data_IF_574358920401
#
_entry.id   IF_574358920401
#
_cell.length_a   1.000
_cell.length_b   1.000
_cell.length_c   1.000
_cell.angle_alpha   90.00
_cell.angle_beta   90.00
_cell.angle_gamma   90.00
#
_symmetry.space_group_name_H-M   'P 1'
#
loop_
_entity.id
_entity.type
_entity.pdbx_description
1 polymer ?
#
# COMPACT_ATOMS: atom_id res chain seq x y z
N UNK A 1 27.22 19.24 15.13
CA UNK A 1 26.61 18.38 14.18
C UNK A 1 26.25 18.27 13.40
N UNK A 2 26.38 18.30 12.07
CA UNK A 2 25.97 17.86 10.56
C UNK A 2 25.64 16.40 10.59
N UNK A 3 23.82 16.72 10.66
CA UNK A 3 23.19 15.27 10.52
C UNK A 3 23.17 15.34 8.49
N UNK A 4 24.35 14.70 8.18
CA UNK A 4 24.04 14.18 6.79
C UNK A 4 22.82 13.28 6.89
N UNK A 5 21.68 13.89 6.13
CA UNK A 5 20.45 12.90 5.71
C UNK A 5 21.02 12.35 4.33
N UNK A 6 22.00 11.39 4.47
CA UNK A 6 22.04 10.47 3.54
C UNK A 6 20.69 9.53 3.28
N UNK A 7 20.16 10.16 2.49
CA UNK A 7 19.13 9.02 1.32
C UNK A 7 20.01 8.40 0.93
N UNK A 8 19.65 6.89 1.26
CA UNK A 8 20.16 5.97 0.94
C UNK A 8 19.91 6.15 -0.71
N UNK A 9 21.34 5.35 -1.37
CA UNK A 9 21.22 5.70 -2.93
C UNK A 9 20.28 4.39 -3.31
N UNK A 10 18.89 5.48 -4.45
CA UNK A 10 18.64 4.50 -5.11
C UNK A 10 18.74 3.40 -5.82
N UNK A 11 19.56 2.85 -6.09
CA UNK A 11 19.77 1.56 -6.07
C UNK A 11 19.94 0.83 -4.80
N UNK A 12 20.19 0.96 -3.25
CA UNK A 12 20.02 0.04 -2.24
C UNK A 12 18.56 0.13 -1.93
N UNK A 13 17.56 0.89 -2.44
CA UNK A 13 16.69 1.19 -2.45
C UNK A 13 15.98 -0.58 -2.46
N UNK A 14 15.28 -1.19 -1.23
CA UNK A 14 14.83 -2.29 -1.19
C UNK A 14 13.16 -2.52 -0.42
N UNK A 15 12.84 -1.31 -0.34
CA UNK A 15 11.59 -1.11 0.06
C UNK A 15 11.61 0.33 0.29
N UNK A 16 10.58 0.60 -0.87
CA UNK A 16 9.94 1.55 -1.46
C UNK A 16 9.06 2.19 -0.51
N UNK A 17 8.49 1.68 0.34
CA UNK A 17 7.55 1.81 1.53
C UNK A 17 8.14 2.99 2.45
N UNK A 18 9.20 2.19 3.02
CA UNK A 18 10.05 2.55 4.18
C UNK A 18 11.25 3.72 3.67
N UNK A 19 11.10 3.76 2.41
CA UNK A 19 11.79 5.03 1.59
C UNK A 19 11.20 6.35 1.64
N UNK A 20 9.79 6.15 1.26
CA UNK A 20 9.44 7.18 1.05
C UNK A 20 8.99 7.76 2.93
N UNK A 21 8.72 7.38 3.70
CA UNK A 21 8.74 7.25 5.13
C UNK A 21 9.63 8.38 5.26
N UNK A 22 10.51 8.56 5.05
CA UNK A 22 11.98 9.21 5.60
C UNK A 22 11.51 11.05 4.24
N UNK A 23 10.53 11.25 3.45
CA UNK A 23 10.44 12.49 3.37
C UNK A 23 8.53 12.94 3.76
N UNK A 24 8.20 11.94 4.03
CA UNK A 24 6.45 12.44 5.19
C UNK A 24 6.07 11.10 5.46
N UNK A 25 5.74 11.20 6.58
CA UNK A 25 4.97 10.08 7.53
C UNK A 25 3.56 9.73 7.23
N UNK A 26 2.91 9.10 7.37
CA UNK A 26 1.09 9.23 7.87
C UNK A 26 0.48 9.97 6.45
N UNK A 27 0.82 10.17 4.96
CA UNK A 27 0.27 11.25 4.19
C UNK A 27 -0.84 11.28 3.73
N UNK A 28 -1.46 9.92 4.42
CA UNK A 28 -3.03 9.53 4.23
C UNK A 28 -3.56 9.84 5.09
N UNK A 29 -2.91 10.25 5.89
CA UNK A 29 -3.70 11.35 6.71
C UNK A 29 -3.19 13.05 7.16
N UNK A 30 -2.57 13.46 5.80
CA UNK A 30 -1.40 14.89 6.24
C UNK A 30 -2.02 15.24 5.64
N UNK A 31 -2.55 16.80 5.90
CA UNK A 31 -3.04 18.40 5.28
C UNK A 31 -2.56 18.14 3.51
N UNK A 32 -2.84 18.78 3.31
CA UNK A 32 -2.77 20.02 1.41
C UNK A 32 -1.08 20.09 2.01
N UNK A 33 -1.18 21.34 2.89
CA UNK A 33 0.46 21.27 2.96
C UNK A 33 1.42 20.13 2.80
N UNK A 34 1.40 19.90 4.05
CA UNK A 34 2.38 18.71 4.52
C UNK A 34 2.29 17.62 3.26
N UNK A 35 1.59 17.13 2.25
CA UNK A 35 1.90 16.41 0.99
C UNK A 35 2.27 17.12 -0.22
N UNK A 36 2.02 18.86 -0.38
CA UNK A 36 2.87 19.55 -1.14
C UNK A 36 3.80 19.79 -0.57
N UNK A 37 4.31 19.63 0.45
CA UNK A 37 5.81 19.84 1.25
C UNK A 37 6.03 18.64 0.68
N UNK A 38 6.24 17.07 0.55
CA UNK A 38 6.22 16.08 0.43
C UNK A 38 6.45 16.01 -0.94
N UNK A 39 6.03 16.09 -1.82
CA UNK A 39 5.53 16.49 -2.89
C UNK A 39 7.20 17.05 -3.66
N UNK A 40 7.40 18.55 -3.29
CA UNK A 40 8.42 18.98 -3.55
C UNK A 40 9.69 18.90 -3.34
N UNK A 41 9.82 18.15 -1.78
CA UNK A 41 11.20 17.30 -1.47
C UNK A 41 11.47 16.06 -2.38
N UNK A 42 10.58 15.32 -2.92
CA UNK A 42 11.14 14.06 -3.88
C UNK A 42 11.39 14.58 -5.23
N UNK A 43 10.68 15.92 -5.66
CA UNK A 43 11.45 16.44 -6.94
C UNK A 43 12.32 16.90 -7.11
N UNK A 44 12.92 18.09 -5.29
CA UNK A 44 13.95 18.02 -5.36
C UNK A 44 14.81 16.98 -5.66
N UNK A 45 14.81 15.58 -4.98
CA UNK A 45 15.27 14.80 -4.48
C UNK A 45 15.65 13.99 -5.60
N UNK A 46 14.44 13.82 -6.89
CA UNK A 46 14.95 12.66 -7.69
C UNK A 46 14.19 12.76 -9.03
N UNK A 47 14.66 13.12 -10.28
CA UNK A 47 14.56 13.14 -11.29
C UNK A 47 12.82 12.34 -11.95
N UNK A 48 12.37 12.52 -12.84
CA UNK A 48 11.05 11.70 -13.29
C UNK A 48 11.39 10.81 -13.56
N UNK A 49 12.27 9.91 -13.84
CA UNK A 49 12.59 8.51 -14.34
C UNK A 49 12.77 7.42 -13.09
N UNK A 50 13.69 8.02 -12.08
CA UNK A 50 13.51 7.79 -10.47
C UNK A 50 12.03 7.90 -9.86
N UNK A 51 11.75 8.97 -9.80
CA UNK A 51 10.24 9.11 -9.57
C UNK A 51 8.96 7.96 -10.42
N UNK A 52 9.43 7.53 -11.63
CA UNK A 52 8.51 6.73 -11.65
C UNK A 52 8.76 5.55 -11.45
N UNK A 53 10.37 4.96 -11.56
CA UNK A 53 10.36 3.57 -10.80
C UNK A 53 10.08 3.23 -9.39
N UNK A 54 9.70 4.36 -8.45
CA UNK A 54 9.28 4.00 -7.24
C UNK A 54 8.05 4.28 -7.42
N UNK A 55 7.17 4.98 -8.02
CA UNK A 55 5.56 4.63 -8.68
C UNK A 55 5.79 3.05 -8.92
N UNK A 56 6.19 2.45 -10.40
CA UNK A 56 6.00 1.22 -10.72
C UNK A 56 6.52 0.34 -9.35
N UNK A 57 7.32 0.23 -8.55
CA UNK A 57 7.79 -0.40 -7.65
C UNK A 57 6.60 -0.46 -6.88
N UNK A 58 6.16 0.44 -6.32
CA UNK A 58 4.98 0.26 -5.10
C UNK A 58 3.59 0.29 -5.70
N UNK A 59 3.12 0.10 -6.84
CA UNK A 59 2.14 -0.61 -7.93
C UNK A 59 2.37 -2.16 -8.12
N UNK A 60 3.59 -2.25 -8.06
CA UNK A 60 4.05 -3.99 -8.49
C UNK A 60 3.62 -4.46 -6.85
N UNK A 61 4.20 -3.67 -6.05
CA UNK A 61 3.84 -3.97 -4.45
C UNK A 61 3.08 -4.20 -3.94
N UNK A 62 1.22 -3.28 -4.36
CA UNK A 62 0.23 -3.32 -4.40
C UNK A 62 -0.37 -4.29 -5.01
N UNK A 63 -0.03 -4.89 -6.08
CA UNK A 63 -0.71 -5.50 -7.01
C UNK A 63 -0.46 -7.45 -6.49
N UNK A 64 0.62 -7.35 -6.11
CA UNK A 64 1.28 -8.49 -5.40
C UNK A 64 0.44 -8.67 -4.65
N UNK A 65 -0.06 -7.92 -3.18
CA UNK A 65 -0.38 -7.86 -2.11
C UNK A 65 -2.02 -8.10 -2.37
N UNK A 66 -2.51 -7.51 -3.18
CA UNK A 66 -4.21 -7.73 -4.07
C UNK A 66 -4.06 -9.02 -3.86
N UNK A 67 -3.05 -9.64 -5.35
CA UNK A 67 -3.43 -10.91 -5.61
C UNK A 67 -3.47 -12.36 -3.97
N UNK A 68 -2.81 -11.68 -2.67
CA UNK A 68 -3.01 -11.93 -1.35
C UNK A 68 -4.43 -12.24 -0.73
N UNK A 69 -5.37 -11.17 -2.19
CA UNK A 69 -6.87 -11.38 -1.80
C UNK A 69 -7.31 -12.98 -1.69
N UNK A 70 -6.82 -13.66 -2.38
CA UNK A 70 -6.71 -15.57 -2.51
C UNK A 70 -6.69 -15.95 -1.00
N UNK A 71 -5.91 -15.04 -0.24
CA UNK A 71 -5.36 -15.70 1.17
C UNK A 71 -7.07 -16.03 1.48
N UNK A 72 -7.51 -14.94 1.86
CA UNK A 72 -9.52 -14.78 2.12
C UNK A 72 -10.07 -15.97 1.87
N UNK A 73 -10.05 -16.16 0.51
CA UNK A 73 -10.71 -17.60 -0.11
C UNK A 73 -10.29 -18.82 0.74
N UNK A 74 -8.69 -18.62 0.68
CA UNK A 74 -8.38 -20.05 1.02
C UNK A 74 -8.64 -20.23 2.79
N UNK A 75 -8.20 -19.03 3.38
CA UNK A 75 -8.59 -19.29 4.70
C UNK A 75 -9.82 -19.34 4.99
N UNK A 76 -11.13 -19.84 4.81
CA UNK A 76 -12.48 -19.90 4.55
C UNK A 76 -12.90 -21.14 4.55
N UNK A 77 -12.41 -21.22 2.96
CA UNK A 77 -11.94 -22.83 2.70
C UNK A 77 -11.57 -23.64 3.69
N UNK A 78 -10.17 -23.55 4.35
CA UNK A 78 -9.78 -24.20 5.73
C UNK A 78 -10.74 -23.92 6.80
N UNK A 79 -11.00 -22.91 7.13
CA UNK A 79 -12.12 -23.04 8.04
C UNK A 79 -13.15 -23.78 7.88
N UNK A 80 -14.07 -23.88 6.50
CA UNK A 80 -14.97 -24.49 6.45
C UNK A 80 -14.59 -26.10 6.27
N UNK A 81 -13.65 -26.17 5.68
CA UNK A 81 -13.31 -27.93 6.36
C UNK A 81 -12.76 -28.21 7.52
N UNK A 82 -12.77 -27.56 8.49
CA UNK A 82 -12.07 -27.89 9.74
C UNK A 82 -13.87 -27.69 10.93
N UNK A 83 -14.45 -27.00 9.95
CA UNK A 83 -16.05 -27.41 10.76
C UNK A 83 -16.87 -28.11 9.97
N UNK A 84 -16.42 -28.58 8.89
CA UNK A 84 -17.21 -29.43 8.13
C UNK A 84 -17.04 -30.69 8.81
N UNK A 85 -15.26 -31.06 9.25
CA UNK A 85 -14.73 -31.92 9.69
C UNK A 85 -15.40 -32.89 11.48
N UNK A 86 -15.58 -31.11 11.84
CA UNK A 86 -15.51 -31.62 13.53
C UNK A 86 -17.00 -31.53 13.71
N UNK A 87 -18.07 -30.93 12.50
CA UNK A 87 -19.56 -31.58 12.64
C UNK A 87 -19.45 -33.06 12.60
N UNK A 88 -18.53 -33.53 11.74
CA UNK A 88 -19.17 -34.99 10.55
C UNK A 88 -18.37 -36.48 11.79
N UNK A 89 -17.02 -35.40 12.29
CA UNK A 89 -16.54 -36.82 13.36
C UNK A 89 -15.89 -36.45 14.73
N UNK A 90 -16.38 -35.04 15.40
CA UNK A 90 -16.64 -34.37 16.34
C UNK A 90 -17.60 -34.45 17.47
N UNK A 91 -18.65 -34.48 16.79
CA UNK A 91 -20.06 -34.52 17.45
C UNK A 91 -20.16 -35.91 17.97
N UNK A 92 -19.54 -37.23 17.61
CA UNK A 92 -19.47 -38.32 17.89
C UNK A 92 -18.38 -38.80 19.20
N UNK A 93 -17.46 -37.58 19.41
CA UNK A 93 -16.51 -37.82 20.68
C UNK A 93 -17.07 -36.68 21.51
N UNK A 94 -17.76 -35.70 21.22
CA UNK A 94 -18.26 -35.03 22.27
C UNK A 94 -19.55 -35.52 22.97
N UNK A 95 -19.49 -36.59 24.06
CA UNK A 95 -20.98 -37.06 24.97
C UNK A 95 -21.11 -36.16 26.18
N UNK A 96 -21.31 -34.89 25.30
CA UNK A 96 -21.71 -33.38 26.56
C UNK A 96 -22.66 -32.90 25.90
N UNK A 97 -23.93 -32.64 25.92
CA UNK A 97 -25.30 -31.81 25.52
C UNK A 97 -24.14 -30.36 25.87
N UNK A 98 -23.87 -29.41 24.94
CA UNK A 98 -23.20 -28.11 24.68
C UNK A 98 -22.42 -27.87 24.36
N UNK A 99 -21.52 -28.95 24.66
CA UNK A 99 -19.78 -29.00 24.78
C UNK A 99 -19.19 -28.47 23.66
N UNK A 100 -19.60 -29.41 22.08
CA UNK A 100 -19.31 -29.58 21.12
C UNK A 100 -20.44 -28.12 20.16
N UNK A 101 -20.61 -27.62 20.76
CA UNK A 101 -21.80 -26.31 20.33
C UNK A 101 -21.22 -24.81 20.51
N UNK A 102 -20.45 -25.35 21.99
CA UNK A 102 -19.81 -24.49 22.27
C UNK A 102 -17.80 -24.14 22.04
N UNK A 103 -17.37 -25.46 21.34
CA UNK A 103 -16.14 -25.61 20.38
C UNK A 103 -16.50 -25.31 19.17
N UNK A 104 -17.47 -24.95 18.39
CA UNK A 104 -18.03 -24.43 17.24
C UNK A 104 -18.14 -22.92 16.96
N UNK A 105 -18.71 -22.37 18.57
CA UNK A 105 -18.81 -20.88 18.70
C UNK A 105 -17.49 -20.65 18.53
N UNK A 106 -16.59 -21.00 19.74
CA UNK A 106 -15.32 -20.40 20.17
C UNK A 106 -14.72 -20.53 18.65
N UNK A 107 -14.83 -21.72 18.28
CA UNK A 107 -13.60 -21.59 17.06
C UNK A 107 -14.26 -20.86 15.85
N UNK A 108 -15.48 -20.66 15.73
CA UNK A 108 -16.37 -19.36 14.55
C UNK A 108 -15.49 -18.06 15.42
N UNK A 109 -16.02 -17.76 16.32
CA UNK A 109 -15.46 -16.11 16.79
C UNK A 109 -14.20 -16.05 17.14
N UNK A 110 -13.22 -17.15 17.32
CA UNK A 110 -11.55 -16.99 17.08
C UNK A 110 -10.93 -16.35 15.40
N UNK A 111 -11.83 -17.48 14.70
CA UNK A 111 -11.49 -17.16 13.15
C UNK A 111 -11.88 -15.87 12.87
N UNK A 112 -13.06 -15.13 13.12
CA UNK A 112 -13.56 -14.42 12.82
C UNK A 112 -12.70 -12.94 13.50
N UNK A 113 -12.29 -13.15 14.59
CA UNK A 113 -11.20 -12.18 15.38
C UNK A 113 -9.48 -11.95 14.13
N UNK A 114 -9.16 -12.88 14.04
CA UNK A 114 -8.36 -13.54 13.26
C UNK A 114 -8.52 -12.70 12.01
N UNK A 115 -9.16 -13.19 11.17
CA UNK A 115 -9.31 -12.47 9.84
C UNK A 115 -9.93 -11.13 10.08
N UNK A 116 -10.90 -10.06 10.92
CA UNK A 116 -10.97 -9.29 11.08
C UNK A 116 -9.83 -8.43 11.33
N UNK A 117 -8.88 -8.76 12.23
CA UNK A 117 -7.40 -8.31 12.64
C UNK A 117 -7.07 -8.04 11.12
N UNK A 118 -6.54 -9.36 10.64
CA UNK A 118 -5.71 -9.56 9.52
C UNK A 118 -6.01 -8.80 8.36
N UNK A 119 -7.79 -8.04 8.17
CA UNK A 119 -8.05 -7.85 6.91
C UNK A 119 -8.37 -6.10 7.17
N UNK A 120 -8.01 -5.72 8.27
CA UNK A 120 -8.32 -4.05 8.65
C UNK A 120 -6.80 -4.44 8.72
N UNK A 121 -5.63 -4.89 9.27
CA UNK A 121 -4.04 -4.15 8.71
C UNK A 121 -3.78 -4.32 7.49
N UNK A 122 -4.61 -5.49 6.77
CA UNK A 122 -4.14 -5.26 5.18
C UNK A 122 -4.57 -4.19 4.17
N UNK A 123 -5.91 -3.86 5.06
CA UNK A 123 -6.35 -2.86 4.36
C UNK A 123 -5.73 -1.29 4.85
N UNK A 124 -5.43 -0.98 5.77
CA UNK A 124 -4.34 0.27 6.47
C UNK A 124 -3.03 -0.21 5.88
N UNK A 125 -2.27 -1.10 5.43
CA UNK A 125 -1.00 -1.18 4.84
C UNK A 125 -1.61 -0.71 3.57
N UNK A 126 -2.34 -1.06 2.70
CA UNK A 126 -3.04 -0.79 1.40
C UNK A 126 -3.61 0.55 1.09
N UNK A 127 -4.01 0.93 2.45
CA UNK A 127 -4.32 2.64 2.02
C UNK A 127 -2.87 3.59 2.54
N UNK A 128 -2.13 2.99 3.05
CA UNK A 128 -0.74 4.00 3.14
C UNK A 128 0.05 4.12 1.97
N UNK A 129 0.13 2.86 1.20
CA UNK A 129 0.90 2.64 0.01
C UNK A 129 -0.04 3.68 -1.33
N UNK A 130 -1.44 3.62 -1.68
CA UNK A 130 -1.98 4.09 -2.41
C UNK A 130 -1.98 5.46 -2.35
N UNK A 131 -2.03 6.02 -0.68
CA UNK A 131 -1.77 7.57 -0.86
C UNK A 131 -0.32 7.94 -1.58
N UNK A 132 1.03 7.17 -1.13
CA UNK A 132 1.87 7.76 -1.55
C UNK A 132 2.13 7.48 -3.33
N UNK A 133 1.64 6.33 -3.62
CA UNK A 133 1.38 6.06 -5.57
C UNK A 133 0.37 7.46 -6.11
N UNK A 134 -0.57 7.87 -5.44
CA UNK A 134 -1.09 9.49 -5.96
C UNK A 134 -0.01 10.43 -6.06
N UNK A 135 0.62 10.47 -4.37
CA UNK A 135 1.17 11.85 -4.61
C UNK A 135 2.41 11.55 -5.21
N UNK A 136 2.83 10.55 -5.65
CA UNK A 136 4.35 10.05 -7.22
C UNK A 136 3.92 10.46 -8.24
N UNK A 137 2.03 10.23 -8.31
CA UNK A 137 2.06 10.51 -9.87
C UNK A 137 1.73 11.74 -10.33
N UNK A 138 0.82 12.65 -9.20
CA UNK A 138 0.83 13.88 -9.10
C UNK A 138 2.21 14.34 -9.18
N UNK A 139 3.24 14.17 -8.77
CA UNK A 139 4.39 15.11 -9.28
C UNK A 139 4.88 14.49 -10.50
N UNK A 140 4.64 13.36 -11.35
CA UNK A 140 4.96 13.19 -12.45
C UNK A 140 3.92 14.47 -13.60
N UNK A 141 2.38 13.89 -13.52
CA UNK A 141 1.71 15.02 -13.75
C UNK A 141 2.12 16.51 -13.91
N UNK A 142 2.42 17.24 -12.25
CA UNK A 142 3.12 18.49 -13.04
C UNK A 142 4.51 18.67 -13.59
N UNK A 143 5.59 17.50 -13.58
CA UNK A 143 6.51 17.66 -14.34
C UNK A 143 6.12 17.84 -15.90
N UNK A 144 5.43 17.05 -16.00
CA UNK A 144 4.60 16.80 -17.38
C UNK A 144 4.14 18.23 -18.20
N UNK A 145 3.46 18.80 -17.40
CA UNK A 145 2.93 20.20 -17.37
C UNK A 145 3.86 20.90 -17.39
N UNK A 146 4.66 21.33 -16.47
CA UNK A 146 5.91 21.86 -16.59
C UNK A 146 6.59 21.65 -17.49
N UNK A 147 7.04 20.71 -18.68
CA UNK A 147 7.80 20.57 -19.72
C UNK A 147 7.00 20.78 -20.73
N UNK A 148 5.71 20.34 -20.68
CA UNK A 148 4.80 21.11 -22.17
C UNK A 148 4.43 22.46 -22.36
N UNK A 149 4.32 23.10 -20.91
CA UNK A 149 4.12 24.78 -20.94
C UNK A 149 5.40 25.57 -21.46
N UNK A 150 6.50 24.85 -21.23
CA UNK A 150 7.96 25.22 -21.41
C UNK A 150 8.12 25.43 -23.31
N UNK A 151 8.31 24.08 -23.32
CA UNK A 151 7.87 23.28 -25.29
C UNK A 151 6.80 24.83 -25.72
N UNK A 152 5.63 25.03 -25.68
CA UNK A 152 4.50 25.90 -25.82
C UNK A 152 5.47 27.40 -25.70
N UNK A 153 5.51 27.38 -24.66
CA UNK A 153 6.21 28.91 -24.92
C UNK A 153 7.49 29.48 -25.63
N UNK A 154 8.58 28.32 -26.22
CA UNK A 154 9.45 28.24 -27.04
C UNK A 154 8.99 28.16 -28.20
N UNK A 155 8.11 27.32 -28.63
CA UNK A 155 7.29 27.42 -30.08
C UNK A 155 6.65 29.10 -30.10
N UNK A 156 6.35 29.56 -29.10
CA UNK A 156 5.44 30.82 -29.80
C UNK A 156 6.49 32.05 -29.62
N UNK A 157 7.84 31.76 -28.91
CA UNK A 157 8.78 32.92 -29.22
C UNK A 157 9.07 32.48 -30.82
N UNK A 158 9.56 31.46 -30.69
CA UNK A 158 10.22 31.09 -32.08
C UNK A 158 9.95 31.45 -33.29
N UNK A 159 7.95 31.85 -33.57
CA UNK A 159 7.52 32.09 -34.31
C UNK A 159 6.55 33.84 -34.00
N UNK A 160 7.45 34.39 -33.23
CA UNK A 160 7.31 35.75 -32.39
C UNK A 160 7.92 37.04 -33.14
N UNK A 161 9.38 36.43 -33.06
CA UNK A 161 10.82 37.43 -33.59
C UNK A 161 11.23 37.11 -35.12
N UNK A 162 10.77 38.07 -35.81
CA UNK A 162 10.61 38.37 -37.71
C UNK A 162 12.53 37.71 -37.88
#
# INVERSE_FOLDING_TARGET
MNETNEFTSFGQIRNVPMYLLRFGKNMHKASVAEQTAFKEKIKKHHDSKKIKMLLDRLEEGIDNHKASSHFTTAFFTILAFILGSTLNYGLTLADAEGTATLIILMTFYTAIIVWAYQSITHSNKLKKANRYITLLQECMDEISEKKSKRRFLKLTNKYRTP
#
